data_IF_677235383145
#
_entry.id   IF_677235383145
#
_cell.length_a   1.000
_cell.length_b   1.000
_cell.length_c   1.000
_cell.angle_alpha   90.00
_cell.angle_beta   90.00
_cell.angle_gamma   90.00
#
_symmetry.space_group_name_H-M   'P 1'
#
loop_
_entity.id
_entity.type
_entity.pdbx_description
1 polymer ?
#
# COMPACT_ATOMS: atom_id res chain seq x y z
N UNK A 1 3.42 23.46 -29.86
CA UNK A 1 1.96 24.57 -29.60
C UNK A 1 1.65 23.60 -28.02
N UNK A 2 3.05 24.01 -27.27
CA UNK A 2 2.54 23.60 -25.61
C UNK A 2 1.12 24.09 -24.73
N UNK A 3 0.38 23.16 -24.32
CA UNK A 3 -0.94 23.14 -24.24
C UNK A 3 -0.27 23.49 -22.12
N UNK A 4 0.03 24.46 -21.87
CA UNK A 4 -0.47 25.27 -20.27
C UNK A 4 -1.07 24.47 -19.95
N UNK A 5 -0.90 22.86 -19.18
CA UNK A 5 -1.82 22.91 -17.98
C UNK A 5 -2.07 24.10 -17.02
N UNK A 6 -2.75 25.05 -17.43
CA UNK A 6 -3.68 25.72 -15.87
C UNK A 6 -3.65 24.84 -14.80
N UNK A 7 -2.89 24.50 -14.10
CA UNK A 7 -3.23 24.34 -12.51
C UNK A 7 -4.37 24.94 -11.88
N UNK A 8 -5.32 24.83 -12.36
CA UNK A 8 -6.88 25.36 -11.88
C UNK A 8 -6.78 25.22 -10.38
N UNK A 9 -6.55 26.30 -9.72
CA UNK A 9 -6.59 25.64 -8.14
C UNK A 9 -8.07 25.41 -7.64
N UNK A 10 -7.78 23.86 -7.32
CA UNK A 10 -9.32 24.25 -6.95
C UNK A 10 -9.88 24.73 -5.51
N UNK A 11 -11.39 25.47 -5.87
CA UNK A 11 -12.01 26.53 -4.78
C UNK A 11 -12.00 25.42 -3.61
N UNK A 12 -11.86 26.60 -2.63
CA UNK A 12 -11.22 25.91 -1.48
C UNK A 12 -12.91 25.67 -0.92
N UNK A 13 -13.27 24.69 -0.11
CA UNK A 13 -14.77 24.30 0.64
C UNK A 13 -15.59 25.24 1.20
N UNK A 14 -16.74 25.57 0.76
CA UNK A 14 -17.28 26.49 1.68
C UNK A 14 -17.43 26.67 2.91
N UNK A 15 -17.61 25.49 3.63
CA UNK A 15 -17.55 25.54 4.73
C UNK A 15 -16.04 25.25 5.67
N UNK A 16 -14.89 25.15 4.82
CA UNK A 16 -13.79 24.94 5.14
C UNK A 16 -13.60 24.08 6.65
N UNK A 17 -12.63 24.12 7.90
CA UNK A 17 -12.98 23.26 8.53
C UNK A 17 -14.03 23.03 9.41
N UNK A 18 -14.83 23.56 9.46
CA UNK A 18 -16.66 23.66 9.75
C UNK A 18 -17.26 22.47 8.87
N UNK A 19 -16.74 21.97 8.13
CA UNK A 19 -17.56 20.72 7.45
C UNK A 19 -17.55 19.29 8.17
N UNK A 20 -18.50 18.79 7.92
CA UNK A 20 -18.68 17.22 8.88
C UNK A 20 -18.36 16.29 7.18
N UNK A 21 -16.84 15.71 7.87
CA UNK A 21 -16.57 14.95 6.80
C UNK A 21 -16.49 13.53 7.57
N UNK A 22 -17.51 12.40 6.30
CA UNK A 22 -17.04 11.16 6.19
C UNK A 22 -16.05 10.52 5.62
N UNK A 23 -15.15 9.49 6.42
CA UNK A 23 -13.85 8.98 5.68
C UNK A 23 -14.20 7.67 5.66
N UNK A 24 -13.88 7.11 4.31
CA UNK A 24 -14.73 5.26 4.33
C UNK A 24 -13.70 4.91 3.27
N UNK A 25 -12.62 3.43 3.65
CA UNK A 25 -12.44 2.73 3.16
C UNK A 25 -13.60 1.85 2.29
N UNK A 26 -13.37 0.85 1.31
CA UNK A 26 -14.95 0.22 0.70
C UNK A 26 -15.14 -1.20 1.63
N UNK A 27 -16.55 -1.24 0.64
CA UNK A 27 -16.80 -2.53 1.70
C UNK A 27 -16.02 -3.48 1.96
N UNK A 28 -16.47 -3.89 3.55
CA UNK A 28 -15.31 -5.07 4.50
C UNK A 28 -15.47 -6.09 4.15
N UNK A 29 -14.34 -6.58 5.11
CA UNK A 29 -12.99 -7.75 4.08
C UNK A 29 -14.35 -8.90 4.14
N UNK A 30 -14.95 -9.08 4.64
CA UNK A 30 -15.85 -10.31 4.83
C UNK A 30 -16.64 -10.74 3.59
N UNK A 31 -16.41 -12.63 3.44
CA UNK A 31 -17.51 -12.64 2.15
C UNK A 31 -18.54 -12.44 1.95
N UNK A 32 -19.40 -12.04 2.59
CA UNK A 32 -20.75 -11.72 2.32
C UNK A 32 -20.95 -10.14 2.07
N UNK A 33 -19.64 -9.02 1.76
CA UNK A 33 -19.88 -8.05 0.93
C UNK A 33 -19.00 -7.74 -0.13
N UNK A 34 -18.66 -9.15 -0.79
CA UNK A 34 -17.88 -9.20 -1.96
C UNK A 34 -18.37 -9.68 -2.78
N UNK A 35 -19.76 -9.62 -3.32
CA UNK A 35 -20.06 -9.40 -4.40
C UNK A 35 -19.32 -8.75 -5.51
N UNK A 36 -18.33 -7.71 -5.44
CA UNK A 36 -17.52 -7.12 -6.09
C UNK A 36 -16.65 -7.18 -6.11
N UNK A 37 -15.91 -8.29 -5.95
CA UNK A 37 -14.46 -8.92 -5.23
C UNK A 37 -14.18 -9.54 -6.19
N UNK A 38 -13.11 -10.06 -5.97
CA UNK A 38 -12.14 -11.19 -6.58
C UNK A 38 -13.26 -12.85 -6.63
N UNK A 39 -13.53 -13.86 -7.42
CA UNK A 39 -13.82 -14.74 -7.07
C UNK A 39 -12.93 -15.98 -7.19
N UNK A 40 -11.59 -15.44 -7.23
CA UNK A 40 -10.42 -16.61 -7.00
C UNK A 40 -10.22 -16.85 -5.40
N UNK A 41 -9.91 -18.19 -5.05
CA UNK A 41 -9.95 -18.50 -3.90
C UNK A 41 -8.41 -18.69 -4.22
N UNK A 42 -7.83 -17.97 -2.76
CA UNK A 42 -6.49 -17.82 -2.54
C UNK A 42 -5.87 -18.47 -0.84
N UNK A 43 -5.41 -19.93 -0.70
CA UNK A 43 -5.63 -20.41 0.53
C UNK A 43 -4.40 -19.94 1.73
N UNK A 44 -3.13 -18.98 0.35
CA UNK A 44 -2.34 -18.36 1.34
C UNK A 44 -2.19 -16.63 1.31
N UNK A 45 -3.36 -16.52 0.95
CA UNK A 45 -3.71 -14.59 0.77
C UNK A 45 -3.24 -13.79 2.24
N UNK A 46 -2.94 -12.97 2.48
CA UNK A 46 -1.76 -12.01 3.50
C UNK A 46 -3.08 -11.18 3.61
N UNK A 47 -3.55 -10.72 2.41
CA UNK A 47 -4.44 -9.25 2.17
C UNK A 47 -5.76 -9.72 1.53
N UNK A 48 -6.73 -9.97 2.45
CA UNK A 48 -8.15 -10.62 2.48
C UNK A 48 -8.90 -9.62 2.19
N UNK A 49 -8.73 -8.55 2.98
CA UNK A 49 -9.90 -7.68 3.19
C UNK A 49 -9.94 -6.50 1.93
N UNK A 50 -8.85 -6.62 1.01
CA UNK A 50 -9.31 -5.83 -0.02
C UNK A 50 -9.43 -6.17 -1.00
N UNK A 51 -8.60 -7.62 -1.19
CA UNK A 51 -8.87 -8.47 -2.33
C UNK A 51 -9.66 -9.46 -3.26
N UNK A 52 -9.58 -10.35 -2.14
CA UNK A 52 -10.46 -11.58 -2.41
C UNK A 52 -11.81 -11.90 -1.79
N UNK A 53 -12.87 -12.64 -2.27
CA UNK A 53 -13.86 -13.19 -1.77
C UNK A 53 -13.84 -14.17 -0.67
N UNK A 54 -13.55 -15.20 -1.02
CA UNK A 54 -13.16 -16.30 -0.70
C UNK A 54 -11.82 -16.73 -0.06
N UNK A 55 -11.74 -17.34 0.94
CA UNK A 55 -10.97 -17.72 1.68
C UNK A 55 -10.71 -19.35 1.80
N UNK A 56 -9.16 -19.54 1.75
CA UNK A 56 -8.57 -20.94 1.76
C UNK A 56 -8.61 -21.00 3.36
N UNK A 57 -8.34 -22.32 3.84
CA UNK A 57 -8.64 -23.05 5.24
C UNK A 57 -7.55 -22.44 5.75
N UNK A 58 -6.17 -22.17 5.34
CA UNK A 58 -5.13 -22.17 5.40
C UNK A 58 -4.19 -20.30 5.62
N UNK A 59 -5.03 -19.84 5.05
CA UNK A 59 -5.07 -18.34 5.28
C UNK A 59 -5.06 -17.51 6.40
N UNK A 60 -4.13 -16.99 6.53
CA UNK A 60 -3.62 -15.75 7.42
C UNK A 60 -4.24 -14.63 7.28
N UNK A 61 -5.34 -14.68 7.83
CA UNK A 61 -6.25 -13.54 8.09
C UNK A 61 -5.93 -12.43 8.77
N UNK A 62 -5.32 -11.56 8.42
CA UNK A 62 -4.88 -10.29 8.78
C UNK A 62 -5.51 -9.30 8.55
N UNK A 63 -5.90 -8.54 9.17
CA UNK A 63 -7.25 -7.41 8.33
C UNK A 63 -6.28 -6.28 8.75
N UNK A 64 -5.81 -5.63 7.57
CA UNK A 64 -5.32 -4.46 8.32
C UNK A 64 -6.03 -3.11 7.68
N UNK A 65 -5.79 -1.85 8.30
CA UNK A 65 -6.45 -1.00 8.28
C UNK A 65 -5.57 -0.18 7.13
N UNK A 66 -7.07 0.91 7.03
CA UNK A 66 -6.85 1.93 5.73
C UNK A 66 -5.81 3.01 6.55
N UNK A 67 -4.88 2.02 6.64
CA UNK A 67 -4.08 3.18 7.75
C UNK A 67 -3.48 4.69 6.79
N UNK A 68 -3.31 4.68 5.54
CA UNK A 68 -3.51 5.81 4.63
C UNK A 68 -5.14 7.17 4.90
N UNK A 69 -5.95 6.34 5.32
CA UNK A 69 -7.07 7.31 5.91
C UNK A 69 -7.22 7.55 7.37
N UNK A 70 -6.67 6.73 8.24
CA UNK A 70 -6.21 7.21 9.31
C UNK A 70 -4.76 8.66 9.21
N UNK A 71 -3.81 8.37 8.59
CA UNK A 71 -2.97 9.45 8.58
C UNK A 71 -3.60 10.74 7.93
N UNK A 72 -4.96 10.32 7.35
CA UNK A 72 -5.56 11.64 6.82
C UNK A 72 -6.04 12.12 7.66
N UNK A 73 -6.76 11.33 8.63
CA UNK A 73 -7.90 11.65 9.72
C UNK A 73 -7.19 12.70 10.43
N UNK A 74 -6.00 12.23 11.29
CA UNK A 74 -5.27 12.82 11.64
C UNK A 74 -4.54 14.33 11.55
N UNK A 75 -5.02 14.59 10.65
CA UNK A 75 -4.08 15.89 9.82
C UNK A 75 -5.29 16.87 8.75
N UNK A 76 -6.59 16.51 9.26
CA UNK A 76 -7.90 17.07 8.95
C UNK A 76 -8.21 17.83 10.49
N UNK A 77 -8.54 19.11 10.51
CA UNK A 77 -9.02 19.99 11.58
C UNK A 77 -10.50 19.70 11.67
N UNK A 78 -11.17 19.48 10.52
CA UNK A 78 -12.54 19.21 10.56
C UNK A 78 -13.20 18.23 11.58
N UNK A 79 -14.54 18.34 11.66
CA UNK A 79 -15.46 16.78 12.13
C UNK A 79 -14.62 15.98 11.45
N UNK A 80 -14.67 14.67 11.53
CA UNK A 80 -14.05 13.66 10.58
C UNK A 80 -14.34 12.53 11.83
N UNK A 81 -15.26 11.69 10.76
CA UNK A 81 -15.40 10.43 10.54
C UNK A 81 -14.71 9.06 10.52
N UNK A 82 -14.33 7.97 10.46
CA UNK A 82 -13.96 7.38 9.99
C UNK A 82 -14.31 5.72 9.67
N UNK A 83 -14.66 5.13 8.92
CA UNK A 83 -15.02 3.99 8.34
C UNK A 83 -14.14 3.05 7.94
N UNK A 84 -13.75 2.11 8.36
CA UNK A 84 -12.62 0.98 8.20
C UNK A 84 -12.92 -0.01 7.95
N UNK A 85 -12.87 -0.41 6.92
CA UNK A 85 -13.83 -1.38 5.81
C UNK A 85 -15.51 -1.79 6.48
N UNK A 86 -16.05 -1.13 6.08
CA UNK A 86 -17.45 -1.83 7.08
C UNK A 86 -18.56 -2.35 6.25
N UNK A 87 -19.05 -3.18 6.62
CA UNK A 87 -20.40 -3.50 5.90
C UNK A 87 -20.63 -2.63 5.49
N UNK A 88 -21.58 -2.89 3.93
CA UNK A 88 -22.96 -2.20 2.95
C UNK A 88 -23.70 -1.49 3.93
N UNK A 89 -23.98 -2.59 5.03
CA UNK A 89 -25.06 -2.33 5.83
C UNK A 89 -24.84 -1.04 7.13
N UNK A 90 -23.78 -1.25 7.44
CA UNK A 90 -22.93 0.04 8.33
C UNK A 90 -22.82 1.41 7.51
N UNK A 91 -22.37 1.12 6.34
CA UNK A 91 -21.94 2.56 5.75
C UNK A 91 -23.73 3.24 5.06
N UNK A 92 -24.63 2.50 4.71
CA UNK A 92 -25.76 2.58 4.73
C UNK A 92 -26.30 3.61 6.00
N UNK A 93 -26.27 2.93 7.29
CA UNK A 93 -26.79 3.48 8.77
C UNK A 93 -26.05 4.52 8.73
N UNK A 94 -24.62 4.31 8.13
CA UNK A 94 -24.13 5.76 8.77
C UNK A 94 -24.53 6.97 7.97
N UNK A 95 -24.61 6.78 7.05
CA UNK A 95 -25.30 7.67 5.63
C UNK A 95 -26.75 8.18 6.09
N UNK A 96 -27.47 7.39 6.61
CA UNK A 96 -28.95 7.61 6.91
C UNK A 96 -29.24 8.24 8.48
N UNK A 97 -28.08 8.06 9.44
CA UNK A 97 -28.21 8.41 10.82
C UNK A 97 -27.74 9.88 11.21
N UNK A 98 -26.74 10.15 9.84
CA UNK A 98 -25.50 11.70 9.84
C UNK A 98 -25.77 11.83 8.71
N UNK A 99 -25.44 13.68 8.71
CA UNK A 99 -25.46 14.32 7.66
C UNK A 99 -23.94 14.82 7.55
N UNK A 100 -23.47 14.72 5.99
CA UNK A 100 -21.52 14.96 5.48
C UNK A 100 -21.90 16.31 4.68
N UNK A 101 -20.99 16.75 5.09
CA UNK A 101 -20.81 17.93 4.23
C UNK A 101 -19.50 17.48 2.56
N UNK A 102 -18.85 16.33 3.21
CA UNK A 102 -17.88 15.83 2.74
C UNK A 102 -17.74 14.44 2.44
N UNK A 103 -17.69 13.46 2.02
CA UNK A 103 -17.58 12.07 2.07
C UNK A 103 -16.77 11.83 1.08
N UNK A 104 -15.16 11.43 1.64
CA UNK A 104 -13.57 10.56 1.02
C UNK A 104 -13.99 9.33 1.09
N UNK A 105 -13.69 8.75 -0.21
CA UNK A 105 -13.69 6.76 -0.28
C UNK A 105 -12.20 6.82 -0.67
N UNK A 106 -11.37 5.43 -0.17
CA UNK A 106 -10.15 5.15 -0.75
C UNK A 106 -10.53 3.93 -0.82
N UNK A 107 -9.53 3.80 -2.55
CA UNK A 107 -10.15 2.35 -3.20
C UNK A 107 -8.57 2.05 -4.05
N UNK A 108 -8.45 0.93 -3.95
CA UNK A 108 -7.26 0.11 -5.34
C UNK A 108 -8.25 -0.08 -6.36
N UNK A 109 -7.15 -0.73 -7.63
CA UNK A 109 -7.82 -0.67 -8.37
C UNK A 109 -8.53 -2.21 -8.55
N UNK A 110 -8.53 -3.51 -7.45
CA UNK A 110 -9.79 -4.41 -7.64
C UNK A 110 -11.09 -3.98 -7.08
N UNK A 111 -10.73 -2.87 -6.41
CA UNK A 111 -12.44 -2.51 -5.45
C UNK A 111 -12.97 -1.41 -6.35
N UNK A 112 -12.97 -1.14 -7.29
CA UNK A 112 -13.79 0.05 -8.75
C UNK A 112 -15.19 -0.60 -8.21
N UNK A 113 -15.73 -1.52 -8.62
CA UNK A 113 -17.01 -2.11 -8.37
C UNK A 113 -17.64 -1.55 -6.82
N UNK A 114 -17.03 -2.31 -6.11
CA UNK A 114 -17.10 -1.76 -4.51
C UNK A 114 -17.10 0.07 -4.68
N UNK A 115 -16.27 0.92 -4.99
CA UNK A 115 -16.39 2.03 -5.07
C UNK A 115 -17.40 2.77 -5.85
N UNK A 116 -17.88 2.01 -6.95
CA UNK A 116 -18.95 2.71 -7.42
C UNK A 116 -20.37 2.52 -6.94
N UNK A 117 -20.45 1.26 -5.92
CA UNK A 117 -21.28 1.32 -5.32
C UNK A 117 -21.86 2.02 -4.25
N UNK A 118 -20.52 2.36 -3.68
CA UNK A 118 -20.37 3.67 -2.27
C UNK A 118 -21.01 5.07 -3.09
N UNK A 119 -19.95 5.48 -3.77
CA UNK A 119 -20.35 6.77 -4.77
C UNK A 119 -22.15 6.70 -4.92
N UNK A 120 -23.04 5.77 -5.55
CA UNK A 120 -24.19 5.65 -5.51
C UNK A 120 -24.94 5.75 -4.38
N UNK A 121 -24.68 5.05 -3.24
CA UNK A 121 -25.34 5.39 -2.24
C UNK A 121 -24.72 6.62 -1.92
N UNK A 122 -23.29 7.12 -1.70
CA UNK A 122 -23.77 8.37 -1.10
C UNK A 122 -24.35 9.55 -1.99
N UNK A 123 -25.05 9.41 -3.17
CA UNK A 123 -25.36 10.18 -3.92
C UNK A 123 -26.99 9.86 -3.76
N UNK A 124 -27.58 8.98 -3.10
CA UNK A 124 -28.86 8.39 -2.96
C UNK A 124 -29.00 9.23 -1.47
N UNK A 125 -28.04 8.87 -0.57
CA UNK A 125 -28.66 9.38 0.86
C UNK A 125 -28.05 10.69 0.97
N UNK A 126 -27.14 11.24 0.72
CA UNK A 126 -26.50 12.39 0.99
C UNK A 126 -26.04 13.20 -0.29
N UNK A 127 -27.20 13.75 -1.32
CA UNK A 127 -27.03 14.47 -2.56
C UNK A 127 -26.60 15.46 -2.41
N UNK A 128 -25.80 16.15 -1.72
CA UNK A 128 -25.55 17.57 -1.33
C UNK A 128 -24.01 17.43 -0.95
N UNK A 129 -23.61 16.17 -0.43
CA UNK A 129 -22.39 15.88 0.17
C UNK A 129 -21.36 16.04 -1.21
N UNK A 130 -20.26 16.33 -1.07
CA UNK A 130 -19.13 16.44 -1.90
C UNK A 130 -18.08 15.07 -1.73
N UNK A 131 -18.67 14.32 -2.94
CA UNK A 131 -17.97 12.86 -2.64
C UNK A 131 -16.48 13.18 -3.36
N UNK A 132 -15.53 12.62 -2.64
CA UNK A 132 -13.88 12.79 -3.30
C UNK A 132 -13.21 11.15 -2.59
N UNK A 133 -12.58 10.83 -4.01
CA UNK A 133 -11.86 9.33 -4.28
C UNK A 133 -10.53 9.81 -4.11
N UNK A 134 -9.86 9.08 -3.47
CA UNK A 134 -8.58 8.46 -3.78
C UNK A 134 -7.64 7.29 -3.59
N UNK A 135 -6.75 6.86 -3.31
CA UNK A 135 -6.12 5.71 -3.14
C UNK A 135 -5.55 5.50 -4.45
N UNK A 136 -5.07 4.29 -4.57
CA UNK A 136 -4.64 3.55 -5.91
C UNK A 136 -5.67 3.41 -7.35
N UNK A 137 -6.66 3.82 -6.90
CA UNK A 137 -8.05 3.63 -7.95
C UNK A 137 -7.97 4.99 -8.93
N UNK A 138 -6.96 6.10 -8.15
CA UNK A 138 -6.89 7.65 -8.77
C UNK A 138 -5.78 7.42 -9.71
N UNK A 139 -4.99 6.32 -10.17
CA UNK A 139 -4.08 6.04 -10.91
C UNK A 139 -4.97 5.93 -12.15
N UNK A 140 -5.70 5.27 -12.44
CA UNK A 140 -6.68 4.85 -13.57
C UNK A 140 -7.39 5.99 -14.63
N UNK A 141 -6.84 6.35 -15.62
CA UNK A 141 -6.99 7.68 -16.08
C UNK A 141 -8.88 7.97 -16.15
N UNK A 142 -9.61 6.77 -16.85
CA UNK A 142 -10.86 6.99 -17.03
C UNK A 142 -11.77 6.44 -16.20
N UNK A 143 -11.26 6.68 -14.67
CA UNK A 143 -11.92 6.19 -13.50
C UNK A 143 -13.04 7.42 -13.59
N UNK A 144 -12.99 8.40 -13.46
CA UNK A 144 -14.04 9.70 -13.42
C UNK A 144 -14.99 9.44 -14.82
N UNK A 145 -15.35 8.55 -15.72
CA UNK A 145 -16.06 7.54 -16.55
C UNK A 145 -16.96 6.42 -16.15
N UNK A 146 -16.30 5.98 -14.81
CA UNK A 146 -16.98 5.06 -14.30
C UNK A 146 -17.77 4.82 -13.15
N UNK A 147 -17.04 6.33 -11.87
CA UNK A 147 -17.60 6.64 -10.87
C UNK A 147 -18.28 8.22 -10.65
N UNK A 148 -19.48 8.24 -10.01
CA UNK A 148 -19.62 9.79 -9.75
C UNK A 148 -19.03 10.31 -8.72
N UNK A 149 -17.86 11.23 -8.88
CA UNK A 149 -17.54 11.82 -7.70
C UNK A 149 -17.00 13.02 -8.40
N UNK A 150 -17.08 14.14 -7.26
CA UNK A 150 -16.78 15.12 -7.71
C UNK A 150 -15.07 15.92 -8.05
N UNK A 151 -14.31 15.31 -7.14
CA UNK A 151 -13.16 15.31 -7.21
C UNK A 151 -12.10 13.67 -6.68
N UNK A 152 -11.18 13.17 -7.73
CA UNK A 152 -10.49 12.66 -7.80
C UNK A 152 -8.72 12.99 -7.55
N UNK A 153 -8.47 12.19 -5.74
CA UNK A 153 -7.46 12.78 -5.83
C UNK A 153 -6.16 11.57 -6.08
N UNK A 154 -4.83 12.09 -6.53
CA UNK A 154 -4.05 11.32 -6.87
C UNK A 154 -3.02 12.08 -6.13
N UNK A 155 -2.15 11.26 -5.21
CA UNK A 155 -0.60 11.63 -4.88
C UNK A 155 -0.72 12.41 -3.56
N UNK A 156 -0.39 13.30 -2.80
CA UNK A 156 -0.29 13.88 -1.61
C UNK A 156 -2.21 14.36 -1.13
N UNK A 157 -2.70 13.44 -0.25
CA UNK A 157 -3.90 13.28 -0.06
C UNK A 157 -4.66 14.25 1.30
N UNK A 158 -2.77 14.90 1.74
CA UNK A 158 -3.06 15.48 3.40
C UNK A 158 -2.73 16.98 2.88
N UNK A 159 -1.71 16.77 1.82
CA UNK A 159 -2.25 18.34 1.39
C UNK A 159 -3.62 18.53 0.63
N UNK A 160 -3.90 17.78 0.00
CA UNK A 160 -5.15 18.36 -0.83
C UNK A 160 -6.12 18.31 0.11
N UNK A 161 -6.24 17.78 0.81
CA UNK A 161 -7.57 18.22 2.05
C UNK A 161 -7.13 19.46 3.08
N UNK A 162 -6.30 19.27 3.28
CA UNK A 162 -5.56 21.03 3.86
C UNK A 162 -6.10 22.19 3.07
N UNK A 163 -5.52 21.94 1.82
CA UNK A 163 -5.86 23.13 0.81
C UNK A 163 -7.07 23.35 0.97
N UNK A 164 -8.14 22.05 0.62
CA UNK A 164 -9.30 22.18 0.35
C UNK A 164 -10.13 22.59 1.75
N UNK A 165 -9.90 22.40 2.59
CA UNK A 165 -10.58 22.98 4.08
C UNK A 165 -9.84 24.43 4.18
N UNK A 166 -8.93 25.30 3.61
CA UNK A 166 -8.59 25.60 3.98
C UNK A 166 -7.85 26.31 5.35
N UNK A 167 -6.81 25.05 5.35
CA UNK A 167 -6.02 24.81 6.62
C UNK A 167 -4.78 25.14 6.15
N UNK A 168 -3.62 24.98 6.86
CA UNK A 168 -1.88 25.28 6.27
C UNK A 168 -1.66 23.80 6.19
N UNK A 169 -1.55 24.14 4.53
CA UNK A 169 -0.62 22.73 3.97
C UNK A 169 1.01 22.63 4.47
N UNK A 170 1.23 23.17 4.82
CA UNK A 170 2.61 23.31 5.47
C UNK A 170 2.70 22.80 6.43
N UNK A 171 1.59 22.86 7.49
CA UNK A 171 1.57 22.76 9.08
C UNK A 171 2.36 20.87 9.10
N UNK A 172 3.32 20.80 9.69
CA UNK A 172 3.92 19.48 10.11
C UNK A 172 2.55 18.33 10.20
N UNK A 173 3.15 17.23 9.34
CA UNK A 173 2.32 16.04 9.34
C UNK A 173 2.12 15.40 10.66
N UNK A 174 1.18 15.26 11.58
CA UNK A 174 0.87 14.37 12.61
C UNK A 174 0.63 13.21 12.67
N UNK A 175 0.93 11.93 12.95
CA UNK A 175 1.38 10.80 12.89
C UNK A 175 -0.23 10.22 13.15
N UNK A 176 -0.56 9.14 12.78
CA UNK A 176 -1.90 8.53 13.43
C UNK A 176 -1.11 7.44 14.68
N UNK A 177 -1.54 6.99 15.66
CA UNK A 177 -1.54 6.28 16.59
C UNK A 177 -2.15 4.88 16.88
N UNK A 178 -1.88 4.28 15.78
CA UNK A 178 -2.63 3.07 15.63
C UNK A 178 -1.96 1.29 15.69
N UNK A 179 -1.85 0.11 16.08
CA UNK A 179 -1.69 -1.18 16.17
C UNK A 179 -1.73 -1.20 14.36
N UNK A 180 -0.81 -2.22 13.81
CA UNK A 180 -0.58 -2.72 12.75
C UNK A 180 -1.74 -4.17 12.41
N UNK A 181 -2.12 -4.42 13.29
CA UNK A 181 -2.68 -5.69 12.89
C UNK A 181 -3.89 -5.45 13.69
N UNK A 182 -5.25 -6.05 13.60
CA UNK A 182 -6.40 -5.65 13.78
C UNK A 182 -7.19 -7.56 13.67
N UNK A 183 -7.41 -8.38 14.73
CA UNK A 183 -8.05 -8.91 14.60
C UNK A 183 -7.66 -10.14 13.48
N UNK A 184 -5.95 -10.44 14.00
CA UNK A 184 -5.55 -11.38 13.52
C UNK A 184 -5.93 -12.93 13.62
N UNK A 185 -6.36 -14.09 12.43
CA UNK A 185 -6.95 -14.90 12.76
C UNK A 185 -6.32 -16.36 12.01
N UNK A 186 -5.95 -17.63 12.94
CA UNK A 186 -5.51 -18.53 11.86
C UNK A 186 -6.49 -19.52 12.00
N UNK A 187 -7.21 -20.60 10.91
CA UNK A 187 -7.86 -21.09 10.42
C UNK A 187 -9.39 -20.89 11.63
N UNK A 188 -9.60 -19.57 11.81
CA UNK A 188 -10.84 -19.23 12.31
C UNK A 188 -10.80 -18.59 14.03
N UNK A 189 -10.04 -19.04 14.29
CA UNK A 189 -8.85 -18.70 15.55
C UNK A 189 -8.13 -17.25 16.22
N UNK A 190 -8.56 -16.66 16.76
CA UNK A 190 -8.05 -15.47 17.36
C UNK A 190 -7.10 -15.42 18.06
N UNK A 191 -6.17 -14.36 17.42
CA UNK A 191 -4.97 -14.03 18.01
C UNK A 191 -4.92 -13.63 19.07
N UNK A 192 -3.99 -13.25 19.63
CA UNK A 192 -4.01 -11.97 20.66
C UNK A 192 -4.26 -10.67 20.13
N UNK A 193 -5.23 -9.22 20.71
CA UNK A 193 -5.43 -8.40 20.03
C UNK A 193 -4.93 -7.24 20.57
N UNK A 194 -3.93 -7.89 21.85
CA UNK A 194 -3.39 -6.51 22.80
C UNK A 194 -2.49 -5.40 22.03
N UNK A 195 -3.08 -4.26 21.70
CA UNK A 195 -1.64 -3.68 21.29
C UNK A 195 -0.38 -3.42 21.58
N UNK A 196 0.03 -4.07 22.82
CA UNK A 196 1.45 -4.57 23.35
C UNK A 196 2.08 -5.45 22.65
N UNK A 197 0.87 -6.56 22.34
CA UNK A 197 1.34 -7.70 21.65
C UNK A 197 1.39 -7.16 20.09
N UNK A 198 1.40 -6.18 19.70
CA UNK A 198 1.27 -6.24 17.88
C UNK A 198 2.59 -4.68 17.77
N UNK A 199 2.87 -5.04 16.56
CA UNK A 199 3.48 -3.65 15.65
C UNK A 199 3.04 -2.92 15.82
N UNK A 200 3.40 -1.58 15.98
CA UNK A 200 2.60 -0.09 15.82
C UNK A 200 3.17 0.30 14.19
N UNK A 201 1.96 1.01 13.80
CA UNK A 201 2.25 1.26 12.34
C UNK A 201 3.33 2.13 12.70
N UNK A 202 4.38 2.87 11.48
CA UNK A 202 4.79 3.67 11.05
C UNK A 202 4.78 4.28 10.04
N UNK A 203 4.55 5.27 9.28
CA UNK A 203 4.54 5.66 8.32
C UNK A 203 5.44 7.00 8.02
N UNK A 204 6.81 7.01 7.45
CA UNK A 204 7.87 7.97 7.43
C UNK A 204 7.66 8.54 6.30
N UNK A 205 7.65 8.16 5.72
CA UNK A 205 6.97 8.45 3.90
C UNK A 205 6.70 7.45 3.11
N UNK A 206 6.02 7.69 1.53
CA UNK A 206 5.58 7.09 0.89
C UNK A 206 6.00 7.00 -0.53
N UNK A 207 5.44 6.54 -1.09
CA UNK A 207 6.32 6.19 -2.79
C UNK A 207 7.75 5.74 -2.51
N UNK A 208 8.29 5.89 -4.11
CA UNK A 208 9.26 4.97 -4.15
C UNK A 208 10.25 5.76 -5.07
N UNK A 209 11.19 6.36 -4.88
CA UNK A 209 11.92 7.28 -6.37
C UNK A 209 12.21 5.90 -7.16
N UNK A 210 12.63 4.67 -7.02
CA UNK A 210 13.25 3.79 -7.67
C UNK A 210 12.59 3.76 -9.10
N UNK A 211 11.81 4.17 -9.58
CA UNK A 211 10.43 4.35 -10.25
C UNK A 211 10.52 2.97 -11.57
N UNK A 212 10.27 1.76 -10.90
CA UNK A 212 9.72 0.45 -11.21
C UNK A 212 8.62 1.06 -12.40
N UNK A 213 8.95 0.41 -13.12
CA UNK A 213 7.91 0.26 -14.76
C UNK A 213 6.31 -0.38 -14.08
N UNK A 214 6.62 -1.05 -13.64
CA UNK A 214 5.21 -2.44 -12.92
C UNK A 214 4.51 -1.45 -11.66
N UNK A 215 5.70 -0.90 -10.81
CA UNK A 215 4.95 -0.07 -9.44
C UNK A 215 3.78 0.80 -9.28
N UNK A 216 2.95 0.21 -8.88
CA UNK A 216 1.80 1.49 -8.58
C UNK A 216 1.67 2.17 -7.65
N UNK A 217 2.74 2.47 -6.42
CA UNK A 217 3.00 2.99 -5.37
C UNK A 217 4.07 4.18 -6.13
N UNK A 218 4.63 3.83 -6.86
CA UNK A 218 5.76 4.60 -7.49
C UNK A 218 4.83 5.40 -8.53
N UNK A 219 4.28 4.88 -9.14
CA UNK A 219 3.43 5.72 -10.34
C UNK A 219 2.14 6.91 -9.58
N UNK A 220 2.08 6.37 -8.45
CA UNK A 220 0.70 7.26 -7.32
C UNK A 220 1.37 8.47 -6.98
N UNK A 221 2.64 8.51 -6.58
CA UNK A 221 3.34 9.73 -6.12
C UNK A 221 4.95 10.42 -6.83
N UNK A 222 3.92 10.01 -8.81
CA UNK A 222 4.82 10.62 -9.48
C UNK A 222 5.98 9.99 -10.51
N UNK A 223 6.35 8.42 -10.18
CA UNK A 223 7.33 8.22 -10.69
C UNK A 223 8.97 7.90 -10.38
N UNK A 224 9.17 8.08 -10.94
CA UNK A 224 11.07 7.79 -10.79
C UNK A 224 11.20 9.19 -10.19
N UNK A 225 11.73 9.14 -9.34
CA UNK A 225 12.69 10.30 -8.23
C UNK A 225 11.51 11.31 -7.59
N UNK A 226 10.03 10.79 -7.34
CA UNK A 226 9.28 11.44 -6.52
C UNK A 226 8.80 10.36 -5.44
N UNK A 227 8.57 11.25 -4.39
CA UNK A 227 7.95 10.16 -3.10
C UNK A 227 7.68 11.29 -2.30
N UNK A 228 6.91 11.20 -1.39
CA UNK A 228 6.47 12.07 -0.13
C UNK A 228 7.36 11.34 0.99
N UNK A 229 8.00 12.88 1.50
CA UNK A 229 8.58 12.54 2.96
C UNK A 229 7.96 13.34 4.05
N UNK A 230 7.22 12.46 4.84
CA UNK A 230 6.60 13.32 5.74
C UNK A 230 7.64 13.66 7.32
N UNK A 231 8.64 13.10 7.47
CA UNK A 231 9.92 13.54 8.29
C UNK A 231 10.92 13.36 7.89
N UNK A 232 11.64 14.48 7.90
CA UNK A 232 12.83 14.22 6.98
C UNK A 232 14.33 14.09 7.58
N UNK A 233 14.04 13.97 9.33
CA UNK A 233 15.27 13.67 9.86
C UNK A 233 15.11 12.70 10.92
N UNK A 234 16.41 11.95 11.58
CA UNK A 234 15.91 11.48 12.34
C UNK A 234 15.27 11.68 13.57
N UNK A 235 15.92 12.66 14.28
CA UNK A 235 15.39 13.49 15.44
C UNK A 235 13.55 13.35 15.34
N UNK A 236 13.51 13.79 14.29
CA UNK A 236 11.74 14.05 14.60
C UNK A 236 10.95 12.29 14.27
N UNK A 237 11.42 11.60 13.47
CA UNK A 237 11.12 10.15 13.34
C UNK A 237 11.06 9.48 14.77
N UNK A 238 12.73 9.77 15.74
CA UNK A 238 12.72 9.57 16.79
C UNK A 238 11.67 9.75 17.84
N UNK A 239 11.40 11.26 17.60
CA UNK A 239 10.09 11.78 18.35
C UNK A 239 8.86 11.03 18.24
N UNK A 240 8.33 10.61 16.96
CA UNK A 240 7.23 10.07 16.69
C UNK A 240 7.22 8.70 17.28
N UNK A 241 8.40 7.77 17.17
CA UNK A 241 8.23 6.73 17.25
C UNK A 241 8.40 6.53 19.32
N UNK A 242 9.09 7.75 19.97
CA UNK A 242 8.81 7.55 21.45
C UNK A 242 7.38 8.11 21.79
N UNK A 243 6.66 8.69 21.01
CA UNK A 243 5.07 8.91 21.04
C UNK A 243 4.15 8.16 20.67
N UNK A 244 4.74 7.02 19.73
CA UNK A 244 3.43 6.16 19.68
C UNK A 244 4.01 4.88 20.90
N UNK A 245 5.17 4.68 21.13
CA UNK A 245 5.87 3.64 22.39
C UNK A 245 4.94 3.85 23.15
N UNK A 246 5.09 5.65 23.88
CA UNK A 246 4.22 5.55 25.34
C UNK A 246 2.80 5.48 25.21
N UNK A 247 2.18 5.58 23.80
CA UNK A 247 1.01 5.45 24.17
C UNK A 247 -0.11 4.08 23.98
N UNK A 248 0.90 3.13 22.99
CA UNK A 248 0.41 1.79 22.52
C UNK A 248 1.60 0.62 23.54
N UNK A 249 2.41 1.41 24.36
CA UNK A 249 3.29 0.07 25.22
C UNK A 249 3.89 -0.82 23.62
N UNK A 250 4.19 -0.54 23.03
CA UNK A 250 5.07 -1.82 22.42
C UNK A 250 6.64 -0.98 21.65
N UNK A 251 7.09 -2.12 21.68
CA UNK A 251 8.48 -1.78 21.47
C UNK A 251 8.91 -2.30 19.45
N UNK A 252 7.88 -2.58 18.55
CA UNK A 252 7.65 -3.30 17.34
C UNK A 252 7.24 -2.35 16.42
N UNK A 253 7.59 -1.99 15.06
CA UNK A 253 7.30 -1.04 14.52
C UNK A 253 7.19 -1.69 13.23
N UNK A 254 6.16 -1.85 12.53
CA UNK A 254 5.56 -2.27 10.72
C UNK A 254 5.76 -0.54 10.43
N UNK A 255 6.92 -0.91 9.52
CA UNK A 255 6.99 0.28 8.88
C UNK A 255 6.77 0.24 7.33
N UNK A 256 5.50 1.35 7.13
CA UNK A 256 5.01 1.53 5.67
C UNK A 256 5.54 2.66 5.30
N UNK A 257 7.21 2.22 4.45
CA UNK A 257 7.71 3.50 3.60
C UNK A 257 8.51 2.17 2.85
N UNK A 258 8.20 2.24 1.57
CA UNK A 258 8.31 1.20 0.00
C UNK A 258 9.53 1.33 -0.04
N UNK A 259 10.74 1.98 0.70
CA UNK A 259 12.15 1.74 0.69
C UNK A 259 12.80 2.32 1.81
N UNK A 260 12.72 2.32 3.52
CA UNK A 260 13.28 2.92 4.54
C UNK A 260 14.00 3.61 4.48
N UNK A 261 15.04 2.68 4.00
CA UNK A 261 16.95 3.01 4.34
C UNK A 261 17.41 3.40 3.56
N UNK A 262 16.60 3.96 2.50
CA UNK A 262 17.05 5.13 0.97
C UNK A 262 17.75 6.28 1.80
N UNK A 263 16.37 6.22 2.55
CA UNK A 263 17.06 8.00 3.44
C UNK A 263 18.05 7.57 4.71
N UNK A 264 19.43 6.91 3.89
CA UNK A 264 20.59 6.83 4.85
C UNK A 264 20.67 7.68 6.18
N UNK A 265 20.61 9.07 5.97
CA UNK A 265 20.97 10.16 6.64
C UNK A 265 19.86 10.30 7.76
N UNK A 266 18.71 10.20 7.54
CA UNK A 266 17.53 9.72 9.06
C UNK A 266 18.05 8.71 9.55
N UNK A 267 18.30 7.21 8.82
CA UNK A 267 18.16 6.13 9.27
C UNK A 267 19.44 5.87 10.13
N UNK A 268 20.65 6.94 10.28
CA UNK A 268 21.82 6.53 10.87
C UNK A 268 21.63 7.59 11.86
N UNK A 269 21.13 8.52 11.99
CA UNK A 269 20.55 9.49 12.68
C UNK A 269 19.66 9.02 13.78
N UNK A 270 18.51 8.57 13.20
CA UNK A 270 17.48 7.64 14.20
C UNK A 270 18.73 6.40 14.92
N UNK A 271 19.51 5.57 14.72
CA UNK A 271 20.53 5.26 15.25
C UNK A 271 21.53 5.67 16.21
N UNK A 272 21.89 6.57 16.04
CA UNK A 272 22.55 7.18 17.35
C UNK A 272 21.54 7.83 18.36
N UNK A 273 20.55 8.31 18.04
CA UNK A 273 19.61 8.66 19.28
C UNK A 273 18.74 7.58 19.71
N UNK A 274 18.67 6.42 19.14
CA UNK A 274 18.20 4.85 20.04
C UNK A 274 19.55 4.13 20.65
N UNK A 275 20.55 4.37 20.24
CA UNK A 275 21.70 4.04 21.15
C UNK A 275 21.88 4.76 22.13
N UNK A 276 22.37 6.21 22.23
CA UNK A 276 22.12 7.47 22.95
C UNK A 276 20.89 7.43 24.17
N UNK A 277 19.88 6.75 23.62
CA UNK A 277 18.60 6.64 24.69
C UNK A 277 18.31 5.41 25.07
N UNK A 278 19.11 4.71 24.69
CA UNK A 278 18.98 2.92 25.04
C UNK A 278 17.54 2.34 24.76
N UNK A 279 17.22 2.81 23.43
CA UNK A 279 15.87 2.41 22.98
C UNK A 279 16.35 0.67 22.01
N UNK A 280 15.53 -0.40 21.68
CA UNK A 280 15.78 -1.32 21.48
C UNK A 280 14.63 -1.59 20.77
N UNK A 281 13.99 -0.70 20.10
CA UNK A 281 12.91 -0.66 19.34
C UNK A 281 12.98 -1.97 17.76
N UNK A 282 12.00 -2.72 17.62
CA UNK A 282 11.96 -3.53 16.38
C UNK A 282 11.46 -3.05 15.72
N UNK A 283 12.33 -3.22 14.28
CA UNK A 283 11.79 -2.64 12.82
C UNK A 283 11.51 -3.97 11.60
N UNK A 284 10.18 -3.71 11.19
CA UNK A 284 9.87 -4.57 9.59
C UNK A 284 9.56 -3.48 8.73
N UNK A 285 10.61 -3.80 7.85
CA UNK A 285 10.76 -2.86 6.73
C UNK A 285 10.86 -3.26 5.27
N UNK A 286 10.50 -2.67 4.74
CA UNK A 286 10.61 -2.57 3.34
C UNK A 286 12.05 -2.23 2.73
N UNK A 287 12.57 -2.53 1.84
CA UNK A 287 13.90 -1.96 1.27
C UNK A 287 14.37 -2.96 0.17
N UNK A 288 15.03 -2.30 -0.87
CA UNK A 288 15.71 -3.20 -1.90
C UNK A 288 17.05 -3.29 -1.66
N UNK A 289 17.40 -4.85 -2.28
CA UNK A 289 18.75 -5.06 -1.70
C UNK A 289 20.26 -4.12 -2.10
N UNK A 290 20.26 -3.96 -3.05
CA UNK A 290 21.10 -3.13 -3.05
C UNK A 290 20.96 -1.30 -1.80
N UNK A 291 19.97 -1.22 -1.61
CA UNK A 291 19.86 -0.23 -0.59
C UNK A 291 20.48 -0.56 0.85
N UNK A 292 19.95 -2.01 1.03
CA UNK A 292 20.50 -2.89 1.93
C UNK A 292 22.18 -2.92 2.72
N UNK A 293 22.10 -3.45 0.95
CA UNK A 293 24.21 -3.47 1.07
C UNK A 293 25.11 -1.99 1.15
N UNK A 294 24.79 -1.02 1.21
CA UNK A 294 24.79 0.25 1.45
C UNK A 294 25.33 0.52 2.86
N UNK A 295 24.51 -0.21 3.78
CA UNK A 295 24.54 -0.57 5.57
C UNK A 295 25.24 -1.36 5.81
N UNK A 296 26.36 -1.62 7.19
CA UNK A 296 26.68 -2.41 7.50
C UNK A 296 25.86 -3.39 8.60
N UNK A 297 26.10 -4.85 8.94
CA UNK A 297 24.90 -5.52 9.71
C UNK A 297 25.28 -4.76 10.54
N UNK A 298 26.03 -4.25 11.79
CA UNK A 298 25.61 -3.94 12.67
C UNK A 298 25.23 -2.81 12.50
N UNK A 299 25.15 -1.91 11.72
CA UNK A 299 24.24 -0.61 11.41
C UNK A 299 22.56 -0.98 11.57
N UNK A 300 22.50 -2.54 10.66
CA UNK A 300 20.90 -3.02 10.59
C UNK A 300 20.88 -3.52 11.87
N UNK A 301 21.13 -4.16 12.54
CA UNK A 301 21.12 -4.56 13.86
C UNK A 301 20.84 -3.94 15.10
N UNK A 302 21.46 -2.47 15.15
CA UNK A 302 21.84 -1.65 15.68
C UNK A 302 20.06 -0.40 15.54
N UNK A 303 20.21 -0.39 14.61
CA UNK A 303 18.30 0.14 14.13
C UNK A 303 17.44 -1.29 14.35
N UNK A 304 17.61 -2.02 15.09
CA UNK A 304 16.81 -2.98 15.22
C UNK A 304 15.76 -3.83 14.19
N UNK A 305 16.55 -3.51 13.05
CA UNK A 305 15.99 -4.49 12.08
C UNK A 305 15.70 -5.70 12.28
N UNK A 306 14.58 -6.25 12.28
CA UNK A 306 14.29 -7.55 12.69
C UNK A 306 14.07 -8.14 11.31
N UNK A 307 12.80 -8.01 10.26
CA UNK A 307 12.19 -8.06 9.32
C UNK A 307 12.31 -7.20 7.97
N UNK A 308 13.15 -7.96 6.95
CA UNK A 308 12.75 -7.52 5.89
C UNK A 308 11.94 -7.63 4.79
N UNK A 309 11.39 -6.92 4.20
CA UNK A 309 10.62 -7.43 3.11
C UNK A 309 11.13 -7.07 1.69
N UNK A 310 11.92 -7.81 0.74
CA UNK A 310 13.17 -7.32 -0.30
C UNK A 310 12.47 -8.04 -1.22
N UNK A 311 12.77 -7.40 -2.91
CA UNK A 311 12.66 -8.22 -4.38
C UNK A 311 13.77 -8.83 -4.42
N UNK A 312 14.00 -10.15 -4.73
CA UNK A 312 14.87 -10.94 -5.24
C UNK A 312 14.49 -11.25 -6.64
N UNK A 313 13.49 -11.10 -7.26
CA UNK A 313 13.59 -11.29 -8.60
C UNK A 313 14.05 -12.39 -8.86
N UNK A 314 14.53 -12.27 -10.49
CA UNK A 314 14.95 -13.58 -11.27
C UNK A 314 16.76 -12.66 -11.64
N UNK A 315 17.60 -14.39 -11.83
CA UNK A 315 19.15 -13.69 -11.91
C UNK A 315 19.14 -12.22 -12.76
N UNK A 316 18.43 -13.01 -13.34
CA UNK A 316 18.64 -11.38 -15.20
C UNK A 316 17.83 -10.77 -14.95
N UNK A 317 17.52 -10.07 -13.55
CA UNK A 317 17.11 -9.31 -13.41
C UNK A 317 17.28 -7.96 -14.02
N UNK A 318 16.80 -7.11 -14.71
CA UNK A 318 17.06 -5.52 -15.18
C UNK A 318 16.57 -4.23 -14.25
N UNK A 319 16.27 -4.79 -13.44
CA UNK A 319 15.95 -3.55 -12.37
C UNK A 319 17.13 -3.04 -11.88
N UNK A 320 17.33 -1.96 -11.32
CA UNK A 320 18.89 -1.60 -10.88
C UNK A 320 18.84 -1.82 -9.71
N UNK A 321 17.32 -2.42 -8.79
CA UNK A 321 17.32 -2.57 -7.56
C UNK A 321 18.52 -3.54 -6.81
N UNK A 322 18.81 -4.72 -8.04
CA UNK A 322 19.25 -5.50 -7.62
C UNK A 322 20.65 -5.59 -8.46
N UNK A 323 21.05 -4.67 -9.76
CA UNK A 323 22.36 -4.76 -10.17
C UNK A 323 23.78 -5.15 -9.01
N UNK A 324 24.43 -5.93 -9.56
CA UNK A 324 25.92 -6.21 -8.99
C UNK A 324 25.23 -6.72 -7.54
N UNK A 325 24.28 -7.35 -6.85
CA UNK A 325 24.01 -8.42 -5.98
C UNK A 325 23.70 -9.45 -5.94
N UNK A 326 25.00 -10.56 -5.33
CA UNK A 326 25.07 -11.75 -5.16
C UNK A 326 23.39 -12.07 -3.78
N UNK A 327 22.10 -12.23 -4.50
CA UNK A 327 21.16 -12.21 -3.68
C UNK A 327 21.14 -13.40 -3.05
N UNK A 328 21.59 -14.52 -3.25
CA UNK A 328 21.57 -15.33 -1.77
C UNK A 328 22.51 -15.10 -0.75
N UNK A 329 23.94 -15.16 -1.28
CA UNK A 329 24.94 -15.11 -0.02
C UNK A 329 24.49 -13.31 0.47
N UNK A 330 23.85 -12.59 0.17
CA UNK A 330 23.18 -11.44 0.95
C UNK A 330 22.14 -11.59 1.84
N UNK A 331 21.23 -12.27 1.62
CA UNK A 331 19.97 -13.41 2.21
C UNK A 331 20.65 -14.43 3.11
N UNK A 332 21.45 -15.00 3.26
CA UNK A 332 22.11 -16.00 4.11
C UNK A 332 22.70 -14.99 5.29
N UNK A 333 23.96 -14.18 4.82
CA UNK A 333 24.44 -12.99 5.46
C UNK A 333 23.21 -12.32 6.82
N UNK A 334 22.28 -11.41 6.22
CA UNK A 334 21.30 -10.84 7.04
C UNK A 334 20.94 -12.41 7.83
N UNK A 335 20.14 -13.21 7.37
CA UNK A 335 19.67 -14.23 8.44
C UNK A 335 20.88 -14.66 9.77
N UNK A 336 22.16 -14.87 9.26
CA UNK A 336 23.25 -15.66 10.00
C UNK A 336 23.18 -14.24 11.44
N UNK A 337 22.68 -12.98 10.80
CA UNK A 337 22.58 -12.03 12.01
C UNK A 337 20.93 -12.16 12.87
N UNK A 338 20.55 -12.73 12.72
CA UNK A 338 19.00 -12.53 13.00
C UNK A 338 18.15 -11.83 12.61
N UNK A 339 18.09 -11.34 11.25
CA UNK A 339 17.72 -10.46 9.99
C UNK A 339 16.38 -11.71 9.47
N UNK A 340 15.51 -11.63 9.56
CA UNK A 340 14.37 -12.51 8.66
C UNK A 340 13.98 -11.98 7.71
N UNK A 341 13.98 -12.44 6.68
CA UNK A 341 14.12 -11.94 4.95
C UNK A 341 12.34 -13.14 4.88
N UNK A 342 11.90 -11.75 4.22
CA UNK A 342 10.64 -12.12 3.32
C UNK A 342 10.79 -11.71 1.82
N UNK A 343 11.54 -12.89 0.92
CA UNK A 343 11.61 -12.70 -0.49
C UNK A 343 10.78 -12.53 -1.35
N UNK A 344 10.58 -11.73 -2.13
CA UNK A 344 9.78 -11.35 -3.32
C UNK A 344 9.94 -12.03 -4.77
N UNK A 345 9.45 -12.77 -5.18
CA UNK A 345 10.06 -12.46 -6.57
C UNK A 345 8.40 -12.06 -7.82
N UNK A 346 8.92 -12.25 -8.47
CA UNK A 346 7.43 -11.54 -10.13
C UNK A 346 7.91 -12.89 -11.13
N UNK A 347 7.04 -13.47 -11.44
CA UNK A 347 6.24 -14.72 -12.15
C UNK A 347 6.00 -13.78 -13.06
N UNK A 348 6.41 -14.19 -14.61
CA UNK A 348 5.73 -13.83 -16.03
C UNK A 348 6.30 -12.95 -16.45
N UNK A 349 7.91 -12.80 -16.39
CA UNK A 349 7.92 -11.25 -17.23
C UNK A 349 8.41 -11.85 -18.65
N UNK A 350 8.84 -10.84 -18.99
CA UNK A 350 8.45 -10.67 -20.73
C UNK A 350 9.23 -12.02 -21.26
N UNK A 351 10.96 -12.23 -20.52
CA UNK A 351 11.86 -13.12 -20.70
C UNK A 351 10.86 -14.61 -20.08
N UNK A 352 9.92 -15.16 -19.68
CA UNK A 352 9.55 -16.60 -18.98
C UNK A 352 8.95 -17.01 -19.75
N UNK A 353 9.21 -18.15 -19.90
CA UNK A 353 8.92 -18.97 -20.98
C UNK A 353 8.15 -20.41 -20.26
N UNK A 354 7.18 -21.29 -20.58
CA UNK A 354 7.03 -22.82 -20.17
C UNK A 354 8.10 -23.22 -19.72
N UNK A 355 9.68 -23.05 -20.76
CA UNK A 355 10.39 -24.10 -20.31
C UNK A 355 11.65 -23.22 -19.19
N UNK A 356 11.31 -22.50 -19.01
CA UNK A 356 12.37 -21.69 -17.91
C UNK A 356 11.77 -21.45 -16.76
N UNK A 357 10.53 -21.66 -16.44
CA UNK A 357 9.87 -21.03 -15.27
C UNK A 357 10.10 -21.89 -14.49
N UNK A 358 10.29 -23.36 -14.56
CA UNK A 358 10.76 -23.74 -13.04
C UNK A 358 11.93 -23.48 -12.35
N UNK A 359 12.87 -22.79 -13.59
CA UNK A 359 14.34 -22.95 -12.92
C UNK A 359 14.29 -21.28 -12.47
N UNK A 360 13.27 -20.43 -12.92
CA UNK A 360 13.19 -18.96 -11.97
C UNK A 360 12.76 -19.37 -11.12
N UNK A 361 11.51 -19.80 -10.79
CA UNK A 361 11.14 -20.76 -9.36
C UNK A 361 12.04 -21.68 -8.53
N UNK A 362 13.11 -22.33 -8.87
CA UNK A 362 13.87 -22.65 -7.99
C UNK A 362 15.13 -22.31 -7.73
N UNK A 363 15.07 -20.98 -8.75
CA UNK A 363 16.06 -20.11 -7.92
C UNK A 363 15.96 -19.27 -7.09
N UNK A 364 14.52 -18.97 -6.93
CA UNK A 364 13.28 -17.97 -5.97
C UNK A 364 13.89 -18.45 -4.61
N UNK A 365 13.21 -20.48 -4.76
CA UNK A 365 13.07 -21.14 -3.38
C UNK A 365 14.91 -20.71 -3.17
N UNK A 366 15.78 -21.43 -3.58
CA UNK A 366 17.10 -21.75 -3.51
C UNK A 366 17.92 -20.41 -2.79
N UNK A 367 17.10 -19.18 -2.33
CA UNK A 367 17.60 -17.99 -1.41
C UNK A 367 17.23 -18.76 -0.04
N UNK A 368 16.41 -19.67 0.02
CA UNK A 368 16.18 -19.95 1.83
C UNK A 368 15.56 -19.09 2.37
N UNK A 369 15.00 -18.17 2.00
CA UNK A 369 14.28 -16.92 2.77
C UNK A 369 12.91 -17.39 3.77
N UNK A 370 13.01 -16.77 4.50
CA UNK A 370 12.18 -17.24 6.01
C UNK A 370 10.86 -17.36 5.62
N UNK A 371 10.04 -15.86 4.55
CA UNK A 371 9.03 -16.23 3.90
C UNK A 371 9.16 -16.11 2.22
N UNK A 372 8.54 -16.36 1.10
CA UNK A 372 8.74 -16.03 0.46
C UNK A 372 7.15 -15.82 -0.74
N UNK A 373 7.03 -14.84 -1.50
CA UNK A 373 5.57 -14.14 -1.65
C UNK A 373 6.57 -14.42 -3.58
N UNK A 374 5.44 -15.17 -4.40
CA UNK A 374 4.76 -14.85 -5.46
C UNK A 374 3.98 -13.93 -5.99
N UNK A 375 4.75 -12.71 -7.21
CA UNK A 375 3.58 -12.14 -7.65
C UNK A 375 3.61 -12.51 -9.32
N UNK A 376 2.09 -12.25 -9.97
CA UNK A 376 2.17 -12.42 -11.21
C UNK A 376 2.80 -11.07 -11.46
N UNK A 377 4.04 -11.03 -13.22
CA UNK A 377 3.55 -9.10 -13.68
C UNK A 377 2.27 -8.50 -14.08
N UNK A 378 2.17 -7.94 -13.52
CA UNK A 378 0.70 -7.63 -13.18
C UNK A 378 0.55 -5.97 -14.00
N UNK A 379 0.28 -5.78 -15.39
CA UNK A 379 0.20 -4.43 -15.71
C UNK A 379 -0.68 -3.39 -15.02
N UNK A 380 -0.65 -2.93 -13.93
CA UNK A 380 -1.38 -2.05 -13.38
C UNK A 380 -2.00 -0.84 -13.78
N UNK A 381 -2.91 -0.54 -13.65
CA UNK A 381 -3.95 1.05 -14.47
C UNK A 381 -2.70 1.77 -13.80
N UNK A 382 -2.37 3.22 -14.27
CA UNK A 382 -1.36 4.39 -14.27
C UNK A 382 -0.18 3.75 -14.49
N UNK A 383 0.45 2.92 -14.27
CA UNK A 383 1.82 2.90 -14.32
C UNK A 383 2.20 2.37 -15.57
N UNK A 384 3.67 2.66 -16.10
CA UNK A 384 3.96 2.89 -17.65
C UNK A 384 4.16 1.10 -17.89
N UNK A 385 3.93 0.07 -17.56
CA UNK A 385 3.97 -0.67 -18.11
C UNK A 385 2.89 -0.75 -18.74
N UNK A 386 1.50 -0.79 -17.80
CA UNK A 386 -0.01 -0.39 -18.25
C UNK A 386 -0.08 0.18 -19.78
N UNK A 387 0.62 1.09 -19.48
CA UNK A 387 0.61 2.04 -20.79
C UNK A 387 1.37 1.38 -21.94
N UNK A 388 2.25 0.71 -21.55
CA UNK A 388 3.00 -0.10 -22.84
C UNK A 388 2.33 -1.05 -23.28
N UNK A 389 1.63 -1.68 -22.32
CA UNK A 389 0.23 -2.96 -23.34
C UNK A 389 -0.63 -2.29 -23.61
N UNK A 390 -1.08 -1.51 -23.18
CA UNK A 390 -2.31 -0.66 -23.85
C UNK A 390 -1.89 -0.32 -25.18
N UNK A 391 -0.81 0.18 -25.24
CA UNK A 391 -0.41 0.64 -26.87
C UNK A 391 0.10 -0.56 -27.91
N UNK A 392 0.71 -1.63 -27.04
CA UNK A 392 0.49 -2.77 -27.90
C UNK A 392 -0.62 -3.44 -27.87
N UNK A 393 -1.54 -3.05 -27.95
CA UNK A 393 -3.05 -3.79 -27.88
C UNK A 393 -2.90 -5.51 -27.31
N UNK A 394 -2.10 -5.59 -26.51
CA UNK A 394 -2.24 -6.78 -25.37
C UNK A 394 -2.54 -6.65 -24.04
N UNK A 395 -3.24 -6.25 -23.74
CA UNK A 395 -4.40 -6.14 -22.61
C UNK A 395 -5.51 -6.83 -23.14
N UNK A 396 -5.88 -7.59 -21.91
CA UNK A 396 -7.40 -7.86 -22.02
C UNK A 396 -8.24 -7.34 -21.61
N UNK A 397 -9.27 -7.41 -22.49
CA UNK A 397 -10.54 -6.33 -21.81
C UNK A 397 -11.58 -6.52 -20.21
N UNK A 398 -12.41 -5.87 -20.30
CA UNK A 398 -13.31 -5.97 -18.45
C UNK A 398 -13.68 -6.82 -18.61
N UNK A 399 -14.23 -7.72 -19.64
CA UNK A 399 -15.08 -9.14 -19.79
C UNK A 399 -14.40 -10.37 -19.91
N UNK A 400 -12.66 -10.29 -20.67
CA UNK A 400 -11.68 -11.32 -20.34
C UNK A 400 -11.09 -11.22 -18.66
N UNK A 401 -10.75 -10.24 -18.36
CA UNK A 401 -10.25 -9.76 -16.89
C UNK A 401 -10.62 -8.86 -16.00
N UNK A 402 -11.84 -9.18 -15.45
CA UNK A 402 -12.25 -8.20 -14.29
C UNK A 402 -11.35 -7.40 -13.55
N UNK A 403 -11.55 -6.13 -13.42
CA UNK A 403 -10.68 -5.20 -12.74
C UNK A 403 -10.73 -5.42 -11.51
N UNK A 404 -11.50 -6.53 -10.69
CA UNK A 404 -11.36 -6.97 -9.18
C UNK A 404 -10.65 -8.20 -9.15
N UNK A 405 -9.35 -8.75 -10.27
CA UNK A 405 -8.74 -9.68 -10.40
C UNK A 405 -7.75 -9.08 -10.67
N UNK A 406 -7.47 -7.95 -10.55
CA UNK A 406 -5.75 -6.70 -10.91
C UNK A 406 -5.18 -7.18 -9.81
N UNK A 407 -4.90 -8.08 -9.23
CA UNK A 407 -4.19 -8.00 -7.58
C UNK A 407 -2.74 -8.93 -8.02
N UNK A 408 -2.40 -9.38 -9.02
CA UNK A 408 -1.26 -10.00 -8.99
C UNK A 408 -0.97 -11.55 -8.94
N UNK A 409 -2.28 -12.31 -8.36
CA UNK A 409 -2.44 -13.78 -7.48
C UNK A 409 -3.05 -14.61 -8.17
N UNK A 410 -3.54 -14.37 -9.78
CA UNK A 410 -4.52 -15.35 -10.38
C UNK A 410 -4.03 -15.80 -11.57
N UNK A 411 -3.95 -14.75 -12.46
CA UNK A 411 -3.64 -14.88 -14.02
C UNK A 411 -2.86 -13.39 -14.56
N UNK A 412 -2.31 -13.91 -15.65
CA UNK A 412 -2.45 -12.67 -16.30
C UNK A 412 -3.69 -11.66 -16.83
N UNK A 413 -3.45 -10.44 -16.62
CA UNK A 413 -4.15 -9.65 -17.36
C UNK A 413 -3.81 -8.89 -18.69
N UNK A 414 -3.29 -9.79 -19.34
CA UNK A 414 -2.57 -9.55 -20.73
C UNK A 414 -2.00 -10.69 -21.24
N UNK A 415 -2.65 -10.20 -22.63
CA UNK A 415 -1.53 -11.49 -23.52
C UNK A 415 -0.31 -11.74 -23.33
N UNK A 416 0.61 -13.11 -22.63
CA UNK A 416 1.74 -12.88 -22.55
C UNK A 416 1.88 -13.62 -23.59
N UNK A 417 3.26 -13.60 -24.23
CA UNK A 417 4.15 -13.38 -25.26
C UNK A 417 4.28 -15.02 -25.62
N UNK A 418 4.50 -15.58 -24.36
CA UNK A 418 5.18 -17.20 -24.53
C UNK A 418 4.05 -18.18 -23.84
N UNK A 419 3.29 -17.72 -22.46
CA UNK A 419 2.65 -18.39 -21.83
C UNK A 419 1.00 -17.63 -22.14
N UNK A 420 0.72 -18.68 -22.71
CA UNK A 420 -1.04 -18.43 -23.35
C UNK A 420 -1.48 -19.90 -23.13
N UNK A 421 -3.30 -19.58 -22.95
CA UNK A 421 -3.93 -20.75 -22.99
C UNK A 421 -4.36 -21.29 -21.48
N UNK A 422 -3.66 -20.68 -20.44
CA UNK A 422 -4.12 -21.36 -18.96
C UNK A 422 -3.03 -22.42 -18.43
N UNK A 423 -1.62 -21.78 -19.02
CA UNK A 423 -0.27 -21.86 -18.56
C UNK A 423 0.01 -21.25 -17.53
N UNK A 424 -0.64 -19.97 -17.01
CA UNK A 424 -0.01 -19.09 -16.12
C UNK A 424 -0.12 -20.24 -15.07
#
# INVERSE_FOLDING_TARGET
MEREMMMQTEPVHRLGTRAKILLSSVFGPYAQDDAYGSRKINPMELYQNQVTRTQGAFSLRMFHRSFGLMLLQANIDAPCTLLDFPSQDRFIEELQGCSYDIVGVSAIIPNIGKLKRMCELVRKYQPNATVVVGGHVANKEDIHEIIDADHIVKGDGVQWFRKFLGQDEAAPVRHPVTPSGNGTRIMGVPLSEKAEDTAAILIPSVGCPMGCNFCSTSAMFGGKGKFLNFYETGDELFSVMQGIETKLKTQSFFVLDENFLMHRKRALRLLELMEKNRKSWSLYVFSSARVLKSYTVEQLVGLGISWVWTGLEGEDSRYQKLKKVDTHSFVRHLQSHGICVLGSSIIGMENHTPENIDQIIDHAISHDADFHQFMLYTPIPGTPLHAQHKADGTLLSESEFPAADTHGQYRFNYRHQHMRDGRE
#
